data_IF_011794336601
#
_entry.id   IF_011794336601
#
_cell.length_a   1.000
_cell.length_b   1.000
_cell.length_c   1.000
_cell.angle_alpha   90.00
_cell.angle_beta   90.00
_cell.angle_gamma   90.00
#
_symmetry.space_group_name_H-M   'P 1'
#
loop_
_entity.id
_entity.type
_entity.pdbx_description
1 polymer ?
#
# COMPACT_ATOMS: atom_id res chain seq x y z
N UNK A 1 -5.45 -5.70 -39.46
CA UNK A 1 -4.98 -6.29 -38.61
C UNK A 1 -5.27 -5.28 -37.01
N UNK A 2 -6.56 -5.95 -36.71
CA UNK A 2 -7.03 -5.09 -35.40
C UNK A 2 -7.37 -6.43 -33.93
N UNK A 3 -7.39 -7.98 -34.55
CA UNK A 3 -7.49 -9.50 -33.99
C UNK A 3 -6.73 -10.05 -33.22
N UNK A 4 -5.23 -10.18 -33.68
CA UNK A 4 -4.31 -10.47 -33.20
C UNK A 4 -3.91 -9.87 -31.85
N UNK A 5 -3.63 -8.30 -32.32
CA UNK A 5 -2.75 -7.77 -30.61
C UNK A 5 -4.12 -7.68 -29.82
N UNK A 6 -5.30 -7.78 -29.77
CA UNK A 6 -6.13 -7.59 -28.52
C UNK A 6 -6.26 -9.45 -27.76
N UNK A 7 -6.21 -10.78 -28.67
CA UNK A 7 -5.75 -12.34 -28.43
C UNK A 7 -4.95 -12.12 -27.28
N UNK A 8 -3.72 -11.22 -27.71
CA UNK A 8 -2.12 -11.48 -27.15
C UNK A 8 -2.62 -10.87 -25.64
N UNK A 9 -2.81 -9.64 -25.76
CA UNK A 9 -3.23 -9.08 -24.48
C UNK A 9 -4.25 -9.77 -23.25
N UNK A 10 -5.22 -10.60 -24.19
CA UNK A 10 -6.15 -10.72 -22.46
C UNK A 10 -5.70 -11.92 -22.33
N UNK A 11 -4.54 -13.29 -23.00
CA UNK A 11 -3.75 -14.16 -22.68
C UNK A 11 -2.90 -13.90 -21.53
N UNK A 12 -1.85 -12.37 -21.74
CA UNK A 12 -1.05 -12.06 -20.73
C UNK A 12 -2.51 -11.37 -19.91
N UNK A 13 -2.70 -10.99 -19.83
CA UNK A 13 -3.68 -10.70 -18.37
C UNK A 13 -4.67 -11.81 -17.86
N UNK A 14 -4.93 -12.90 -18.30
CA UNK A 14 -5.56 -13.75 -17.87
C UNK A 14 -4.52 -15.11 -17.13
N UNK A 15 -2.97 -14.63 -17.70
CA UNK A 15 -1.71 -15.17 -16.68
C UNK A 15 -1.21 -14.56 -15.78
N UNK A 16 -0.97 -13.52 -15.58
CA UNK A 16 -0.87 -12.61 -14.61
C UNK A 16 -1.93 -12.64 -13.39
N UNK A 17 -3.67 -12.66 -13.77
CA UNK A 17 -4.15 -13.25 -12.94
C UNK A 17 -4.55 -14.24 -11.91
N UNK A 18 -3.93 -15.60 -12.60
CA UNK A 18 -3.91 -16.70 -12.19
C UNK A 18 -2.71 -16.94 -11.34
N UNK A 19 -1.30 -16.14 -11.62
CA UNK A 19 -0.19 -16.19 -10.87
C UNK A 19 -0.25 -15.16 -9.34
N UNK A 20 -1.03 -14.03 -9.70
CA UNK A 20 -1.51 -13.75 -8.86
C UNK A 20 -2.95 -14.40 -7.34
N UNK A 21 -3.55 -14.84 -8.18
CA UNK A 21 -4.25 -16.02 -7.10
C UNK A 21 -3.99 -16.99 -6.71
N UNK A 22 -2.70 -17.57 -7.38
CA UNK A 22 -1.86 -18.65 -7.19
C UNK A 22 -0.94 -18.10 -5.85
N UNK A 23 0.01 -16.91 -5.48
CA UNK A 23 0.41 -16.50 -4.99
C UNK A 23 -0.50 -15.82 -3.57
N UNK A 24 -1.70 -15.44 -3.48
CA UNK A 24 -2.50 -15.28 -2.56
C UNK A 24 -3.05 -16.81 -1.57
N UNK A 25 -3.20 -17.85 -2.58
CA UNK A 25 -3.32 -19.01 -2.14
C UNK A 25 -1.82 -19.70 -0.81
N UNK A 26 -1.10 -19.29 -1.51
CA UNK A 26 0.17 -19.43 -0.58
C UNK A 26 0.54 -18.55 0.60
N UNK A 27 0.07 -17.32 0.37
CA UNK A 27 0.17 -16.70 1.30
C UNK A 27 -0.53 -16.35 2.27
N UNK A 28 -1.89 -16.90 1.86
CA UNK A 28 -3.34 -17.71 2.83
C UNK A 28 -2.65 -18.39 3.69
N UNK A 29 -1.89 -20.02 2.99
CA UNK A 29 -1.46 -21.08 3.83
C UNK A 29 -0.53 -20.59 4.68
N UNK A 30 0.32 -19.61 4.26
CA UNK A 30 1.77 -19.33 5.46
C UNK A 30 0.83 -18.77 6.23
N UNK A 31 -0.05 -17.63 6.65
CA UNK A 31 -0.90 -17.13 7.19
C UNK A 31 -1.59 -17.76 8.18
N UNK A 32 -2.19 -19.24 7.84
CA UNK A 32 -2.68 -19.95 8.74
C UNK A 32 -1.58 -21.27 9.02
N UNK A 33 -0.13 -21.47 8.46
CA UNK A 33 0.48 -22.03 9.42
C UNK A 33 0.83 -21.83 10.03
N UNK A 34 0.95 -19.96 10.17
CA UNK A 34 2.08 -19.20 11.54
C UNK A 34 1.67 -19.85 13.14
N UNK A 35 2.42 -20.04 13.85
CA UNK A 35 2.47 -21.09 15.42
C UNK A 35 1.33 -19.48 15.66
N UNK A 36 0.64 -20.32 17.09
CA UNK A 36 0.14 -19.39 17.83
C UNK A 36 1.15 -18.40 18.73
N UNK A 37 2.14 -18.76 18.72
CA UNK A 37 3.04 -17.87 19.91
C UNK A 37 3.90 -17.19 18.49
N UNK A 38 3.57 -16.92 17.57
CA UNK A 38 4.68 -16.03 16.64
C UNK A 38 4.04 -14.20 17.02
N UNK A 39 5.34 -13.60 16.42
CA UNK A 39 5.57 -12.48 17.15
C UNK A 39 4.10 -11.68 16.16
N UNK A 40 3.87 -10.45 17.06
CA UNK A 40 2.49 -9.80 16.48
C UNK A 40 2.53 -9.56 15.00
N UNK A 41 3.97 -8.53 15.14
CA UNK A 41 4.17 -8.00 13.95
C UNK A 41 4.34 -8.98 12.78
N UNK A 42 5.14 -10.21 13.21
CA UNK A 42 5.20 -11.07 11.47
C UNK A 42 3.66 -11.51 11.39
N UNK A 43 3.08 -11.37 12.30
CA UNK A 43 2.10 -12.29 11.36
C UNK A 43 1.13 -11.03 10.68
N UNK A 44 0.85 -9.74 11.70
CA UNK A 44 0.76 -8.86 10.58
C UNK A 44 1.28 -8.33 9.29
N UNK A 45 2.78 -8.55 9.09
CA UNK A 45 2.97 -8.72 7.88
C UNK A 45 2.34 -9.39 6.71
N UNK A 46 2.36 -10.74 7.37
CA UNK A 46 2.26 -11.70 6.45
C UNK A 46 0.40 -11.64 6.12
N UNK A 47 -0.72 -10.95 7.05
CA UNK A 47 -1.77 -10.44 6.83
C UNK A 47 -1.62 -9.30 5.91
N UNK A 48 -0.36 -8.24 5.86
CA UNK A 48 -0.25 -7.36 4.47
C UNK A 48 -0.17 -8.12 3.71
N UNK A 49 0.73 -8.55 3.33
CA UNK A 49 1.29 -10.00 1.83
C UNK A 49 -0.06 -10.04 1.53
N UNK A 50 -0.85 -10.56 2.51
CA UNK A 50 -2.36 -11.26 1.69
C UNK A 50 -3.37 -9.77 1.29
N UNK A 51 -3.43 -8.95 1.74
CA UNK A 51 -3.83 -7.73 1.69
C UNK A 51 -3.59 -6.85 0.00
N UNK A 52 -2.35 -7.24 0.14
CA UNK A 52 -1.78 -6.66 -1.31
C UNK A 52 -2.53 -7.25 -2.96
N UNK A 53 -2.16 -8.92 -2.05
CA UNK A 53 -2.74 -9.74 -3.58
C UNK A 53 -4.18 -9.71 -3.71
N UNK A 54 -4.76 -9.40 -2.62
CA UNK A 54 -6.37 -9.03 -2.59
C UNK A 54 -6.38 -7.54 -3.57
N UNK A 55 -6.16 -6.43 -3.46
CA UNK A 55 -6.18 -5.71 -3.73
C UNK A 55 -5.36 -5.72 -5.17
N UNK A 56 -4.22 -6.23 -5.41
CA UNK A 56 -4.07 -6.18 -6.75
C UNK A 56 -5.01 -7.67 -7.99
N UNK A 57 -5.97 -8.03 -7.03
CA UNK A 57 -7.31 -8.99 -7.77
C UNK A 57 -8.51 -8.20 -7.87
N UNK A 58 -8.12 -6.28 -7.28
CA UNK A 58 -9.58 -5.71 -7.49
C UNK A 58 -10.39 -6.07 -6.33
N UNK A 59 -9.79 -6.71 -5.30
CA UNK A 59 -10.78 -7.19 -4.30
C UNK A 59 -10.85 -5.92 -2.78
N UNK A 60 -11.31 -5.03 -3.06
CA UNK A 60 -10.52 -3.77 -2.23
C UNK A 60 -11.57 -4.07 -1.16
N UNK A 61 -12.80 -4.64 -0.52
CA UNK A 61 -13.39 -5.36 0.70
C UNK A 61 -12.29 -6.13 1.29
N UNK A 62 -11.48 -7.25 0.98
CA UNK A 62 -11.62 -8.16 1.33
C UNK A 62 -9.89 -7.52 1.95
N UNK A 63 -9.20 -6.89 0.87
CA UNK A 63 -7.58 -6.15 1.37
C UNK A 63 -7.81 -4.88 2.35
N UNK A 64 -8.91 -4.80 2.34
CA UNK A 64 -9.06 -3.10 3.57
C UNK A 64 -8.96 -4.35 5.39
N UNK A 65 -9.99 -5.23 4.67
CA UNK A 65 -10.18 -6.01 6.26
C UNK A 65 -8.73 -6.63 6.98
N UNK A 66 -7.95 -7.01 5.52
CA UNK A 66 -6.52 -7.92 5.71
C UNK A 66 -5.73 -6.62 6.71
N UNK A 67 -5.81 -5.18 5.75
CA UNK A 67 -4.77 -4.25 6.02
C UNK A 67 -4.96 -3.52 7.07
N UNK A 68 -6.50 -3.28 7.43
CA UNK A 68 -6.76 -2.92 8.76
C UNK A 68 -6.41 -3.33 10.10
N UNK A 69 -6.35 -4.60 9.94
CA UNK A 69 -5.90 -5.25 11.21
C UNK A 69 -4.39 -5.29 11.46
N UNK A 70 -3.65 -5.76 10.19
CA UNK A 70 -2.23 -5.43 10.18
C UNK A 70 -2.09 -4.19 10.57
N UNK A 71 -2.30 -2.92 10.35
CA UNK A 71 -2.10 -1.03 10.36
C UNK A 71 -1.95 -1.00 12.03
N UNK A 72 -3.59 -2.14 12.20
CA UNK A 72 -3.52 -1.31 13.77
C UNK A 72 -2.47 -1.96 14.83
N UNK A 73 -1.65 -2.98 14.10
CA UNK A 73 -0.27 -3.80 14.62
C UNK A 73 0.47 -3.72 14.91
N UNK A 74 0.40 -2.93 13.28
CA UNK A 74 1.96 -1.80 13.24
C UNK A 74 2.18 -0.94 14.55
N UNK A 75 0.51 0.09 14.50
CA UNK A 75 0.72 1.36 15.57
C UNK A 75 1.23 0.89 16.34
N UNK A 76 0.60 -0.11 17.06
CA UNK A 76 0.76 -0.60 18.62
C UNK A 76 1.96 -0.74 18.80
N UNK A 77 2.56 -1.51 17.95
CA UNK A 77 4.07 -1.96 18.06
C UNK A 77 5.08 -0.78 17.51
N UNK A 78 4.69 0.51 16.80
CA UNK A 78 6.10 1.65 16.45
C UNK A 78 6.40 1.31 15.49
N UNK A 79 6.35 0.01 14.70
CA UNK A 79 6.54 -0.50 13.44
C UNK A 79 6.02 0.48 12.13
N UNK A 80 6.61 2.06 12.32
CA UNK A 80 6.36 2.79 11.19
C UNK A 80 6.44 2.66 9.80
N UNK A 81 7.44 2.08 9.66
CA UNK A 81 7.14 1.94 8.41
C UNK A 81 6.06 0.62 7.83
N UNK A 82 6.24 -0.30 8.25
CA UNK A 82 4.81 -1.21 7.95
C UNK A 82 3.58 -0.31 7.94
N UNK A 83 3.19 0.36 8.94
CA UNK A 83 2.37 1.16 9.17
C UNK A 83 2.07 2.01 8.00
N UNK A 84 2.92 2.60 7.68
CA UNK A 84 2.67 3.79 6.16
C UNK A 84 2.57 2.45 5.17
N UNK A 85 3.07 1.76 4.69
CA UNK A 85 2.77 0.73 3.64
C UNK A 85 1.01 0.05 4.05
N UNK A 86 0.91 0.07 4.83
CA UNK A 86 -0.67 -0.64 5.46
C UNK A 86 -1.62 0.58 5.16
N UNK A 87 -1.33 1.66 5.53
CA UNK A 87 -2.05 3.13 5.04
C UNK A 87 -2.35 3.25 3.55
N UNK A 88 -1.14 2.73 2.77
CA UNK A 88 -1.29 3.00 1.28
C UNK A 88 -2.55 2.10 0.55
N UNK A 89 -2.34 0.81 2.07
CA UNK A 89 -3.15 -0.33 0.75
C UNK A 89 -4.61 -0.02 1.48
N UNK A 90 -4.90 0.41 2.83
CA UNK A 90 -6.28 1.18 3.18
C UNK A 90 -6.50 1.77 2.13
N UNK A 91 -6.10 3.11 0.84
CA UNK A 91 -6.21 4.24 0.93
C UNK A 91 -6.60 3.43 -0.70
N UNK A 92 -5.97 2.69 -1.08
CA UNK A 92 -5.77 2.13 -2.34
C UNK A 92 -7.67 1.31 -2.48
N UNK A 93 -7.80 0.37 -1.36
CA UNK A 93 -8.93 -0.38 -1.35
C UNK A 93 -10.31 0.37 -1.65
N UNK A 94 -9.99 1.78 -1.61
CA UNK A 94 -11.20 2.76 -1.78
C UNK A 94 -12.72 2.12 -1.46
N UNK A 95 -12.30 1.88 0.01
CA UNK A 95 -13.64 1.84 1.19
C UNK A 95 -13.74 3.11 1.69
N UNK A 96 -15.43 3.00 2.88
CA UNK A 96 -15.55 4.54 2.75
C UNK A 96 -14.92 5.13 3.44
N UNK A 97 -13.78 4.89 4.41
CA UNK A 97 -12.74 5.59 5.01
C UNK A 97 -11.40 5.95 4.60
N UNK A 98 -11.24 5.34 3.51
CA UNK A 98 -10.22 5.14 2.51
C UNK A 98 -8.97 6.70 2.93
N UNK A 99 -9.62 7.36 2.48
CA UNK A 99 -9.58 9.15 2.35
C UNK A 99 -8.89 9.60 4.32
N UNK A 100 -9.56 8.73 5.24
CA UNK A 100 -8.89 8.97 6.60
C UNK A 100 -7.77 8.29 6.97
N UNK A 101 -7.87 6.98 6.18
CA UNK A 101 -6.28 6.15 5.77
C UNK A 101 -5.17 6.73 5.93
N UNK A 102 -5.45 7.28 4.82
CA UNK A 102 -4.34 8.16 3.69
C UNK A 102 -3.93 9.45 4.69
N UNK A 103 -4.79 9.88 5.00
CA UNK A 103 -4.69 11.05 6.47
C UNK A 103 -3.65 10.97 7.89
N UNK A 104 -4.23 9.62 7.91
CA UNK A 104 -3.39 8.69 8.97
C UNK A 104 -2.11 8.49 8.46
N UNK A 105 -2.05 8.06 7.47
CA UNK A 105 -0.59 7.33 7.00
C UNK A 105 0.38 8.59 6.55
N UNK A 106 -0.12 9.46 5.72
CA UNK A 106 0.57 10.95 5.70
C UNK A 106 1.13 11.54 7.47
N UNK A 107 0.46 11.72 8.00
CA UNK A 107 0.84 11.89 9.55
C UNK A 107 1.79 10.55 10.03
N UNK A 108 1.43 9.77 9.98
CA UNK A 108 3.09 9.05 9.99
C UNK A 108 4.31 9.03 9.55
N UNK A 109 4.22 9.37 8.11
CA UNK A 109 5.21 9.16 7.64
C UNK A 109 5.74 10.27 7.89
N UNK A 110 4.78 11.61 7.83
CA UNK A 110 6.07 12.75 8.36
C UNK A 110 6.68 12.89 9.83
N UNK A 111 5.82 12.44 10.40
CA UNK A 111 6.23 12.25 12.01
C UNK A 111 7.09 11.79 12.44
N UNK A 112 7.41 10.29 12.06
CA UNK A 112 8.09 9.39 12.36
C UNK A 112 9.00 9.13 11.17
N UNK A 113 10.08 8.17 11.80
CA UNK A 113 11.17 7.77 10.68
C UNK A 113 10.97 6.80 9.84
N UNK A 114 10.71 6.85 8.63
CA UNK A 114 10.19 5.96 7.33
C UNK A 114 11.15 6.26 6.49
N UNK A 115 11.27 5.69 5.53
CA UNK A 115 11.73 5.58 4.26
C UNK A 115 11.42 6.90 3.37
N UNK A 116 11.90 7.75 2.72
CA UNK A 116 11.56 8.92 2.24
C UNK A 116 10.21 8.79 1.07
N UNK A 117 10.80 7.76 0.17
CA UNK A 117 9.86 7.01 -1.06
C UNK A 117 8.45 6.82 -0.35
N UNK A 118 8.31 6.28 0.82
CA UNK A 118 6.87 5.56 1.19
C UNK A 118 6.57 6.82 1.73
N UNK A 119 6.99 7.75 2.02
CA UNK A 119 6.33 9.40 2.64
C UNK A 119 6.06 9.85 1.09
N UNK A 120 6.37 10.05 -0.10
CA UNK A 120 6.50 10.44 -1.53
C UNK A 120 5.22 10.04 -1.87
N UNK A 121 5.16 8.48 -1.84
CA UNK A 121 3.93 7.53 -2.19
C UNK A 121 3.03 8.25 -1.77
N UNK A 122 2.64 8.36 -0.74
CA UNK A 122 1.23 8.89 -0.16
C UNK A 122 1.05 10.38 -0.21
N UNK A 123 2.46 11.67 -0.25
CA UNK A 123 1.64 12.50 -1.16
C UNK A 123 1.62 13.07 -2.42
N UNK A 124 1.87 11.67 -3.22
CA UNK A 124 1.47 11.54 -4.91
C UNK A 124 -0.18 11.14 -4.72
N UNK A 125 -0.43 10.40 -4.01
CA UNK A 125 -2.04 10.29 -3.67
C UNK A 125 -2.65 11.25 -3.29
N UNK A 126 -2.47 12.48 -2.30
CA UNK A 126 -2.68 14.04 -2.54
C UNK A 126 -2.93 14.79 -3.75
N UNK A 127 -1.61 14.45 -4.31
CA UNK A 127 -1.80 15.38 -5.82
C UNK A 127 -2.33 14.85 -6.77
N UNK A 128 -2.80 13.59 -7.12
CA UNK A 128 -4.19 12.63 -7.58
C UNK A 128 -5.16 13.30 -7.43
N UNK A 129 -5.49 13.35 -6.26
CA UNK A 129 -6.80 13.49 -5.46
C UNK A 129 -7.35 15.27 -5.61
N UNK A 130 -6.32 15.97 -5.84
CA UNK A 130 -6.18 17.38 -5.60
C UNK A 130 -6.99 18.12 -6.46
N UNK A 131 -8.06 18.62 -6.72
CA UNK A 131 -8.36 19.34 -8.17
C UNK A 131 -7.17 20.90 -8.28
N UNK A 132 -7.51 20.69 -9.65
CA UNK A 132 -6.40 21.56 -10.66
C UNK A 132 -6.62 23.26 -10.10
N UNK A 133 -7.70 23.56 -9.73
CA UNK A 133 -7.81 24.96 -8.85
C UNK A 133 -7.88 24.67 -7.25
N UNK A 134 -7.05 23.77 -6.47
CA UNK A 134 -6.49 24.23 -4.91
C UNK A 134 -5.11 24.15 -5.27
N UNK A 135 -4.24 24.73 -4.54
CA UNK A 135 -2.91 24.42 -3.90
C UNK A 135 -2.50 23.29 -3.48
N UNK A 136 -3.68 22.56 -3.21
CA UNK A 136 -3.14 21.24 -2.05
C UNK A 136 -2.31 20.33 -2.57
N UNK A 137 -2.41 20.01 -3.63
CA UNK A 137 -1.27 19.26 -5.17
C UNK A 137 0.14 19.91 -5.10
N UNK A 138 0.27 21.51 -5.03
CA UNK A 138 1.24 22.06 -4.97
C UNK A 138 2.01 21.99 -3.50
N UNK A 139 1.29 22.28 -2.20
CA UNK A 139 1.92 21.65 -0.75
C UNK A 139 2.25 20.44 -1.02
N UNK A 140 1.73 19.54 -0.97
CA UNK A 140 2.13 17.75 -1.55
C UNK A 140 3.31 17.69 -2.20
N UNK A 141 3.64 17.96 -2.93
CA UNK A 141 4.79 17.83 -3.75
C UNK A 141 5.85 18.70 -3.24
N UNK A 142 5.75 20.08 -2.95
CA UNK A 142 6.39 20.47 -2.04
C UNK A 142 7.23 19.91 -0.93
N UNK A 143 6.30 19.11 -0.40
CA UNK A 143 6.56 18.80 1.21
C UNK A 143 7.70 17.48 0.43
N UNK A 144 6.81 16.61 -0.17
CA UNK A 144 7.75 15.19 -0.70
C UNK A 144 8.58 15.61 -1.50
N UNK A 145 9.31 16.78 -2.27
CA UNK A 145 10.18 17.42 -2.70
C UNK A 145 11.15 17.56 -1.04
N UNK A 146 11.00 17.93 -0.04
CA UNK A 146 11.75 18.40 1.37
C UNK A 146 12.26 16.88 1.55
N UNK A 147 11.04 16.34 2.00
CA UNK A 147 11.33 15.03 2.58
C UNK A 147 12.51 14.01 1.97
N UNK A 148 12.22 13.69 0.73
CA UNK A 148 13.10 13.18 -0.20
C UNK A 148 14.89 13.79 -0.15
N UNK A 149 14.74 15.16 0.13
CA UNK A 149 15.71 15.66 0.20
C UNK A 149 16.71 15.70 1.46
N UNK A 150 15.88 15.31 2.58
CA UNK A 150 16.30 15.18 4.16
C UNK A 150 16.69 14.44 4.24
N UNK A 151 15.62 12.99 3.75
CA UNK A 151 15.67 11.43 3.96
C UNK A 151 16.68 10.54 3.15
N UNK A 152 16.93 10.81 1.95
CA UNK A 152 17.79 10.36 0.75
C UNK A 152 19.30 10.92 1.09
N UNK A 153 19.95 10.18 0.38
CA UNK A 153 21.57 10.50 0.36
C UNK A 153 21.99 9.67 -1.09
N UNK A 154 23.07 10.44 -1.54
CA UNK A 154 23.47 10.31 -3.04
C UNK A 154 22.62 9.66 -4.07
N UNK A 155 22.54 9.28 -4.84
CA UNK A 155 22.23 8.64 -6.25
C UNK A 155 20.82 8.49 -5.64
N UNK A 156 19.93 8.50 -4.95
CA UNK A 156 18.22 8.14 -4.28
C UNK A 156 18.23 9.67 -4.28
N UNK A 157 18.81 11.02 -4.38
CA UNK A 157 17.89 12.33 -4.09
C UNK A 157 18.49 12.94 -5.45
#
# INVERSE_FOLDING_TARGET
>A
MKGENSAVQAIDQSESVKEIQKLLAEARKRLKAMPDNSAPVDRARALLDVAELQLGMGRGTEAWQYAREAFSVFVNYEHWQDAVEAADILYQAEQPDSILALGQGIWLAVTYPVKAQSTVTLLNNIIDETPDDSDGAVVAAMVAHYIAGLRTDGEEK
#
